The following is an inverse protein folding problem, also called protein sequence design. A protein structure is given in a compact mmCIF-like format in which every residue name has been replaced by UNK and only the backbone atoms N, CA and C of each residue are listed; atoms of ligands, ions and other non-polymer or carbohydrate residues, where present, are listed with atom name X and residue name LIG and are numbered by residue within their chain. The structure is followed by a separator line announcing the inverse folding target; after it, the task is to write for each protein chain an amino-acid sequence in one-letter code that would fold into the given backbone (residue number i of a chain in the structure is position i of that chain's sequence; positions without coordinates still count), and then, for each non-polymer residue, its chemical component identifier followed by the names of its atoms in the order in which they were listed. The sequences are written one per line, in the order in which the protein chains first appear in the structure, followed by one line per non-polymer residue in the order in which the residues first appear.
data_IF_854333377016
#
_entry.id   IF_854333377016
#
_cell.length_a   1.000
_cell.length_b   1.000
_cell.length_c   1.000
_cell.angle_alpha   90.00
_cell.angle_beta   90.00
_cell.angle_gamma   90.00
#
_symmetry.space_group_name_H-M   'P 1'
#
loop_
_entity.id
_entity.type
_entity.pdbx_description
1 polymer ?
#
# COMPACT_ATOMS: atom_id res chain seq x y z
N UNK A 1 -19.05 -10.36 7.09
CA UNK A 1 -17.63 -10.00 6.12
C UNK A 1 -16.93 -8.93 7.41
N UNK A 2 -15.90 -9.41 8.39
CA UNK A 2 -15.40 -8.58 8.91
C UNK A 2 -14.17 -7.64 8.57
N UNK A 3 -14.44 -6.33 9.46
CA UNK A 3 -13.30 -5.46 9.03
C UNK A 3 -11.95 -6.08 10.02
N UNK A 4 -11.70 -7.12 10.68
CA UNK A 4 -10.65 -7.87 10.57
C UNK A 4 -9.90 -8.43 9.31
N UNK A 5 -11.16 -8.98 8.80
CA UNK A 5 -9.93 -9.34 7.36
C UNK A 5 -9.36 -8.42 6.30
N UNK A 6 -10.20 -7.32 6.46
CA UNK A 6 -9.55 -6.20 5.73
C UNK A 6 -8.24 -5.38 6.08
N UNK A 7 -8.11 -5.39 7.77
CA UNK A 7 -7.36 -5.17 8.26
C UNK A 7 -5.80 -5.99 7.92
N UNK A 8 -6.12 -7.36 8.00
CA UNK A 8 -5.52 -8.04 8.09
C UNK A 8 -4.37 -7.97 6.82
N UNK A 9 -5.30 -8.01 5.62
CA UNK A 9 -4.62 -7.66 4.56
C UNK A 9 -4.05 -6.34 3.64
N UNK A 10 -4.62 -5.82 4.76
CA UNK A 10 -4.02 -4.23 4.70
C UNK A 10 -2.23 -3.87 5.37
N UNK A 11 -2.41 -4.53 6.53
CA UNK A 11 -1.15 -4.77 6.87
C UNK A 11 -0.16 -5.56 6.28
N UNK A 12 -0.26 -6.86 5.54
CA UNK A 12 0.48 -7.21 4.58
C UNK A 12 0.63 -6.10 3.63
N UNK A 13 -0.17 -6.19 2.77
CA UNK A 13 -0.08 -4.70 2.21
C UNK A 13 0.95 -4.02 2.54
N UNK A 14 0.77 -3.40 3.31
CA UNK A 14 1.75 -2.37 3.40
C UNK A 14 2.95 -2.43 3.57
N UNK A 15 3.43 -3.67 4.41
CA UNK A 15 4.65 -4.33 4.57
C UNK A 15 5.02 -4.21 3.30
N UNK A 16 4.44 -5.35 2.05
CA UNK A 16 5.29 -5.21 0.83
C UNK A 16 5.63 -4.10 0.47
N UNK A 17 4.81 -3.20 0.32
CA UNK A 17 4.83 -1.51 -0.17
C UNK A 17 6.29 -0.85 0.86
N UNK A 18 5.90 -1.06 1.68
CA UNK A 18 7.59 -0.87 2.99
C UNK A 18 8.88 -1.48 2.08
N UNK A 19 8.67 -2.94 1.79
CA UNK A 19 9.88 -3.35 1.05
C UNK A 19 10.07 -2.94 0.00
N UNK A 20 9.18 -2.84 -0.83
CA UNK A 20 9.13 -1.80 -2.26
C UNK A 20 10.05 -0.60 -2.11
N UNK A 21 9.10 0.66 -1.33
CA UNK A 21 10.10 1.81 -1.06
C UNK A 21 10.45 1.96 0.33
N UNK A 22 12.13 1.29 0.67
CA UNK A 22 12.63 1.13 1.96
C UNK A 22 12.72 2.59 2.49
N UNK A 23 12.07 4.08 2.43
CA UNK A 23 12.26 4.74 2.86
C UNK A 23 11.16 5.25 3.43
N UNK A 24 9.48 4.21 3.90
CA UNK A 24 8.37 4.51 4.35
C UNK A 24 8.52 3.95 5.64
N UNK A 25 7.83 4.87 6.25
CA UNK A 25 8.07 4.29 7.41
C UNK A 25 6.78 3.43 8.13
N UNK A 26 6.67 3.12 8.99
CA UNK A 26 5.07 2.09 9.81
C UNK A 26 4.31 3.22 9.92
N UNK A 27 4.68 4.80 10.29
CA UNK A 27 3.80 5.82 10.68
C UNK A 27 2.90 6.02 9.50
N UNK A 28 3.75 6.24 8.42
CA UNK A 28 3.18 7.06 6.77
C UNK A 28 2.12 5.63 6.36
N UNK A 29 2.65 4.43 6.70
CA UNK A 29 1.34 3.31 6.25
C UNK A 29 0.74 3.12 7.23
N UNK A 30 0.58 3.41 8.16
CA UNK A 30 -0.59 3.50 9.51
C UNK A 30 -1.34 4.38 9.51
N UNK A 31 -0.92 5.87 9.45
CA UNK A 31 -1.67 7.10 8.92
C UNK A 31 -2.51 6.74 7.79
N UNK A 32 -2.49 6.02 6.69
CA UNK A 32 -3.41 5.94 5.85
C UNK A 32 -4.62 4.70 6.07
N UNK A 33 -4.51 4.09 7.00
CA UNK A 33 -5.90 3.50 7.86
C UNK A 33 -6.62 2.60 6.73
N UNK A 34 -5.87 1.93 6.05
CA UNK A 34 -6.46 1.17 4.90
C UNK A 34 -6.82 1.66 3.28
N UNK A 35 -6.12 3.05 3.31
CA UNK A 35 -6.96 4.26 2.60
C UNK A 35 -5.39 4.07 1.11
N UNK A 36 -5.54 3.41 0.29
CA UNK A 36 -4.35 3.23 -0.64
C UNK A 36 -4.01 4.89 -1.39
N UNK A 37 -5.31 5.46 -1.39
CA UNK A 37 -5.53 6.67 -1.95
C UNK A 37 -4.49 7.57 -0.88
N UNK A 38 -4.76 7.81 0.54
CA UNK A 38 -3.75 8.26 1.30
C UNK A 38 -2.19 7.75 1.42
N UNK A 39 -2.21 6.52 0.97
CA UNK A 39 -0.46 6.16 0.64
C UNK A 39 -0.46 6.37 -0.30
N UNK A 40 -0.83 6.73 -1.49
CA UNK A 40 -0.01 6.49 -2.69
C UNK A 40 0.47 8.55 -2.68
N UNK A 41 -0.56 9.49 -1.68
CA UNK A 41 0.32 10.70 -1.70
C UNK A 41 1.05 11.05 -0.62
N UNK A 42 0.86 9.91 0.36
CA UNK A 42 2.66 10.18 0.98
C UNK A 42 3.94 9.54 0.25
N UNK A 43 3.82 8.47 -0.54
CA UNK A 43 4.38 7.79 -1.28
C UNK A 43 5.19 8.99 -2.90
N UNK A 44 3.99 9.85 -3.64
CA UNK A 44 4.11 10.64 -4.25
C UNK A 44 4.98 12.22 -3.36
N UNK A 45 4.20 12.27 -2.36
CA UNK A 45 5.06 13.20 -1.50
C UNK A 45 6.99 13.07 -1.20
N UNK A 46 6.99 11.75 -0.98
CA UNK A 46 8.72 11.48 -0.29
C UNK A 46 9.41 10.90 -1.90
N UNK A 47 8.74 10.31 -2.92
CA UNK A 47 9.85 9.94 -3.51
C UNK A 47 9.52 11.29 -4.89
N UNK A 48 8.56 11.97 -5.23
CA UNK A 48 8.33 12.86 -6.56
C UNK A 48 7.51 12.21 -6.98
N UNK A 49 7.76 10.82 -6.94
CA UNK A 49 7.15 9.95 -8.47
C UNK A 49 5.80 10.43 -8.64
N UNK A 50 5.20 10.72 -10.33
CA UNK A 50 4.19 10.56 -10.32
C UNK A 50 3.04 9.91 -9.62
N UNK A 51 1.81 10.46 -9.13
CA UNK A 51 0.50 9.67 -9.34
C UNK A 51 0.38 8.19 -9.73
N UNK A 52 0.32 8.41 -10.80
CA UNK A 52 0.10 7.33 -11.64
C UNK A 52 0.86 6.50 -12.08
N UNK A 53 2.08 6.64 -11.54
CA UNK A 53 3.02 5.86 -11.67
C UNK A 53 2.91 4.73 -10.14
N UNK A 54 2.88 5.71 -9.26
CA UNK A 54 2.49 5.21 -7.86
C UNK A 54 1.39 4.38 -7.60
N UNK A 55 0.46 4.49 -8.35
CA UNK A 55 -1.18 4.22 -8.46
C UNK A 55 -1.09 2.56 -9.19
N UNK A 56 -0.09 2.58 -9.91
CA UNK A 56 -0.04 1.42 -10.96
C UNK A 56 0.70 1.00 -10.39
N UNK A 57 1.98 0.66 -9.55
CA UNK A 57 2.29 -0.12 -8.37
C UNK A 57 1.40 -0.42 -7.78
N UNK A 58 0.72 0.16 -6.87
CA UNK A 58 -0.36 -0.15 -5.76
C UNK A 58 -0.98 -0.85 -6.36
N UNK A 59 -1.51 -0.57 -7.16
CA UNK A 59 -2.58 -1.70 -8.10
C UNK A 59 -2.24 -2.98 -8.94
N UNK A 60 -1.04 -3.07 -9.00
CA UNK A 60 -0.03 -4.22 -9.25
C UNK A 60 0.24 -5.05 -7.91
N UNK A 61 0.98 -4.66 -6.87
CA UNK A 61 0.76 -5.33 -5.68
C UNK A 61 -0.19 -5.99 -5.20
N UNK A 62 -1.37 -5.19 -5.02
CA UNK A 62 -3.10 -5.47 -5.02
C UNK A 62 -3.40 -6.66 -5.74
N UNK A 63 -3.30 -6.69 -7.27
CA UNK A 63 -3.13 -7.84 -7.96
C UNK A 63 -2.53 -8.92 -7.42
N UNK A 64 -1.63 -8.83 -7.64
CA UNK A 64 -0.67 -9.95 -6.81
C UNK A 64 -0.59 -10.64 -5.94
N UNK A 65 -1.40 -9.92 -4.98
CA UNK A 65 -2.00 -10.35 -3.59
C UNK A 65 -3.46 -10.93 -3.46
N UNK A 66 -4.36 -10.55 -4.71
CA UNK A 66 -5.26 -11.43 -4.94
C UNK A 66 -5.01 -12.76 -5.64
N UNK A 67 -3.84 -12.83 -6.29
CA UNK A 67 -3.70 -13.76 -7.03
C UNK A 67 -2.94 -14.96 -6.72
N UNK A 68 -2.43 -14.58 -5.19
CA UNK A 68 -1.82 -15.86 -4.94
C UNK A 68 -2.74 -16.63 -3.59
N UNK A 69 -4.10 -16.60 -3.84
CA UNK A 69 -4.96 -17.33 -3.17
C UNK A 69 -5.47 -18.39 -4.05
N UNK A 70 -4.86 -18.79 -4.83
CA UNK A 70 -5.08 -19.50 -6.31
C UNK A 70 -4.50 -20.85 -6.39
#
# INVERSE_FOLDING_TARGET
MNKDQLQGRWDEFTARVKKQWGELTDDEVRQAEGNVDQLIAKVQQKYGDSRETVAAKFNEMMKEFQNDDK
#
